data_IF_292901402714
#
_entry.id   IF_292901402714
#
_cell.length_a   1.000
_cell.length_b   1.000
_cell.length_c   1.000
_cell.angle_alpha   90.00
_cell.angle_beta   90.00
_cell.angle_gamma   90.00
#
_symmetry.space_group_name_H-M   'P 1'
#
loop_
_entity.id
_entity.type
_entity.pdbx_description
1 polymer ?
#
# COMPACT_ATOMS: atom_id res chain seq x y z
N UNK A 1 8.59 18.42 53.84
CA UNK A 1 7.69 18.34 52.53
C UNK A 1 8.32 19.42 51.35
N UNK A 2 8.77 20.30 51.91
CA UNK A 2 9.75 21.48 50.32
C UNK A 2 10.61 20.60 49.69
N UNK A 3 11.74 19.52 50.29
CA UNK A 3 12.09 18.75 49.55
C UNK A 3 11.83 18.16 48.24
N UNK A 4 10.61 17.10 48.35
CA UNK A 4 9.56 16.55 47.84
C UNK A 4 8.99 17.76 46.56
N UNK A 5 8.93 18.51 47.13
CA UNK A 5 8.11 19.49 46.13
C UNK A 5 9.36 20.22 44.82
N UNK A 6 10.49 20.32 45.60
CA UNK A 6 11.50 20.49 44.75
C UNK A 6 12.22 19.83 43.24
N UNK A 7 12.23 18.60 43.95
CA UNK A 7 12.58 17.21 43.44
C UNK A 7 11.36 16.91 42.17
N UNK A 8 10.13 17.17 42.31
CA UNK A 8 9.10 17.03 41.59
C UNK A 8 8.92 18.13 40.30
N UNK A 9 9.37 19.30 40.57
CA UNK A 9 9.75 20.83 40.11
C UNK A 9 10.56 20.78 38.76
N UNK A 10 11.79 20.00 39.29
CA UNK A 10 12.97 19.35 38.55
C UNK A 10 12.72 18.72 37.59
N UNK A 11 12.01 17.62 37.77
CA UNK A 11 11.85 16.20 37.16
C UNK A 11 10.83 16.73 35.98
N UNK A 12 9.77 18.24 36.17
CA UNK A 12 8.91 18.40 35.45
C UNK A 12 9.66 19.52 34.25
N UNK A 13 10.10 20.13 35.11
CA UNK A 13 11.39 21.00 33.92
C UNK A 13 12.57 20.16 33.06
N UNK A 14 12.90 18.72 33.72
CA UNK A 14 13.65 17.95 33.23
C UNK A 14 13.09 17.33 32.00
N UNK A 15 11.85 16.79 31.94
CA UNK A 15 10.69 16.61 31.18
C UNK A 15 10.03 17.35 29.96
N UNK A 16 10.24 19.06 30.85
CA UNK A 16 9.59 19.53 29.10
C UNK A 16 11.15 20.22 28.67
N UNK A 17 12.18 20.01 28.59
CA UNK A 17 13.85 19.93 28.42
C UNK A 17 14.14 18.88 27.10
N UNK A 18 13.68 17.75 27.73
CA UNK A 18 14.01 16.87 27.14
C UNK A 18 12.79 16.42 25.94
N UNK A 19 11.68 17.11 26.53
CA UNK A 19 10.43 16.78 25.00
C UNK A 19 10.64 17.87 24.23
N UNK A 20 11.06 18.92 24.51
CA UNK A 20 11.22 19.98 23.58
C UNK A 20 12.97 19.59 22.32
N UNK A 21 13.87 18.95 22.96
CA UNK A 21 14.75 18.33 22.24
C UNK A 21 14.67 17.30 21.31
N UNK A 22 13.16 16.25 21.95
CA UNK A 22 12.76 15.52 20.63
C UNK A 22 11.99 16.05 20.03
N UNK A 23 11.17 16.73 20.64
CA UNK A 23 10.13 17.38 19.22
C UNK A 23 10.87 17.82 18.07
N UNK A 24 12.36 18.07 18.71
CA UNK A 24 13.33 19.51 17.58
C UNK A 24 13.94 18.12 16.67
N UNK A 25 14.27 17.02 17.16
CA UNK A 25 14.98 16.32 16.74
C UNK A 25 13.87 15.25 15.58
N UNK A 26 12.58 15.05 16.22
CA UNK A 26 11.69 14.24 15.29
C UNK A 26 11.01 15.47 14.00
N UNK A 27 10.94 16.76 14.35
CA UNK A 27 10.63 17.64 13.33
C UNK A 27 11.88 17.67 12.45
N UNK A 28 13.40 17.47 12.42
CA UNK A 28 14.03 17.56 11.79
C UNK A 28 14.39 16.21 10.79
N UNK A 29 14.09 15.35 11.58
CA UNK A 29 13.46 13.88 10.85
C UNK A 29 13.08 13.76 9.78
N UNK A 30 11.35 14.72 9.86
CA UNK A 30 10.08 14.62 9.52
C UNK A 30 10.70 15.16 8.10
N UNK A 31 11.62 16.68 8.56
CA UNK A 31 11.57 17.43 7.29
C UNK A 31 12.42 16.49 5.91
N UNK A 32 13.66 15.59 6.77
CA UNK A 32 14.34 15.05 5.47
C UNK A 32 13.43 14.36 5.00
N UNK A 33 12.70 13.09 5.79
CA UNK A 33 11.51 12.24 4.94
C UNK A 33 10.80 12.81 4.29
N UNK A 34 9.93 14.10 4.13
CA UNK A 34 9.49 14.94 3.91
C UNK A 34 9.87 15.40 2.35
N UNK A 35 11.06 15.82 2.34
CA UNK A 35 11.81 16.53 1.47
C UNK A 35 12.39 16.55 0.27
N UNK A 36 12.57 14.85 -0.41
CA UNK A 36 12.21 14.17 -1.68
C UNK A 36 10.79 14.32 -2.25
N UNK A 37 9.61 14.44 -1.06
CA UNK A 37 8.82 14.28 -1.70
C UNK A 37 7.90 15.77 -2.09
N UNK A 38 8.62 16.57 -1.15
CA UNK A 38 8.55 17.96 -1.44
C UNK A 38 8.93 18.73 -2.90
N UNK A 39 10.67 18.26 -3.02
CA UNK A 39 11.42 18.15 -3.93
C UNK A 39 11.07 17.84 -5.65
N UNK A 40 10.01 16.27 -5.36
CA UNK A 40 9.60 16.02 -6.98
C UNK A 40 8.20 16.61 -7.09
N UNK A 41 7.56 16.99 -5.83
CA UNK A 41 6.33 18.17 -6.33
C UNK A 41 7.00 19.27 -7.37
N UNK A 42 7.80 20.10 -6.62
CA UNK A 42 8.25 20.82 -7.67
C UNK A 42 9.24 20.74 -8.78
N UNK A 43 9.96 19.71 -8.82
CA UNK A 43 10.48 19.33 -10.01
C UNK A 43 9.67 19.08 -11.18
N UNK A 44 8.12 18.37 -11.14
CA UNK A 44 7.17 18.23 -11.58
C UNK A 44 6.77 19.07 -12.59
N UNK A 45 7.06 20.18 -11.65
CA UNK A 45 6.46 21.51 -12.68
C UNK A 45 7.84 22.11 -13.55
N UNK A 46 8.66 21.42 -13.47
CA UNK A 46 10.08 22.28 -14.23
C UNK A 46 10.46 21.42 -15.47
N UNK A 47 11.13 22.27 -16.71
CA UNK A 47 11.73 21.55 -17.77
C UNK A 47 12.29 20.08 -17.58
N UNK A 48 12.12 18.78 -18.25
CA UNK A 48 12.88 18.00 -17.93
C UNK A 48 14.55 18.21 -18.10
N UNK A 49 14.98 19.16 -18.90
CA UNK A 49 16.60 19.23 -19.02
C UNK A 49 17.11 19.97 -17.73
N UNK A 50 15.81 20.61 -16.80
CA UNK A 50 16.40 21.16 -15.68
C UNK A 50 16.60 20.09 -14.68
N UNK A 51 15.77 19.07 -14.55
CA UNK A 51 15.63 17.97 -13.63
C UNK A 51 16.95 17.18 -13.70
N UNK A 52 17.13 16.80 -15.15
CA UNK A 52 18.02 16.01 -15.40
C UNK A 52 19.72 16.76 -15.07
N UNK A 53 19.89 18.27 -15.36
CA UNK A 53 20.77 18.67 -15.28
C UNK A 53 21.48 19.36 -13.56
N UNK A 54 20.13 19.43 -12.78
CA UNK A 54 20.02 20.34 -11.55
C UNK A 54 19.92 19.17 -10.22
N UNK A 55 19.22 18.09 -10.85
CA UNK A 55 18.32 17.12 -10.12
C UNK A 55 16.89 17.37 -9.41
N UNK A 56 16.35 17.09 -8.16
CA UNK A 56 15.75 17.56 -7.37
C UNK A 56 16.18 18.34 -6.69
N UNK A 57 16.34 19.74 -6.73
CA UNK A 57 16.31 20.93 -6.31
C UNK A 57 15.15 21.81 -5.73
N UNK A 58 15.46 22.61 -5.16
CA UNK A 58 14.96 23.49 -4.24
C UNK A 58 14.44 24.73 -4.87
N UNK A 59 15.25 24.61 -6.12
CA UNK A 59 15.59 26.20 -6.78
C UNK A 59 13.64 26.83 -7.25
N UNK A 60 13.86 27.73 -6.38
CA UNK A 60 12.02 28.86 -6.57
C UNK A 60 12.19 29.32 -7.77
N UNK A 61 13.27 29.91 -8.23
CA UNK A 61 13.98 30.78 -9.36
C UNK A 61 13.90 30.40 -10.55
N UNK A 62 12.99 28.77 -10.98
CA UNK A 62 13.16 28.11 -12.14
C UNK A 62 11.29 28.95 -12.33
N UNK A 63 10.89 28.90 -13.59
CA UNK A 63 9.70 29.07 -14.21
C UNK A 63 9.20 28.05 -13.82
N UNK A 64 8.25 28.14 -13.08
CA UNK A 64 6.99 26.84 -12.91
C UNK A 64 6.16 27.11 -14.00
N UNK A 65 6.36 25.80 -14.49
CA UNK A 65 5.19 25.73 -15.72
C UNK A 65 4.25 24.04 -15.50
N UNK A 66 2.75 24.38 -15.87
CA UNK A 66 1.92 23.10 -16.02
C UNK A 66 2.12 22.62 -17.30
N UNK A 67 3.13 22.61 -18.22
CA UNK A 67 3.36 22.32 -19.81
C UNK A 67 3.85 20.47 -19.62
N UNK A 68 4.13 20.12 -18.10
CA UNK A 68 4.51 18.27 -17.74
C UNK A 68 2.88 18.34 -17.89
N UNK A 69 2.26 18.56 -16.93
CA UNK A 69 0.67 18.23 -16.48
C UNK A 69 -0.05 18.11 -17.86
N UNK A 70 -0.16 19.26 -18.81
CA UNK A 70 -0.38 19.42 -20.15
C UNK A 70 0.09 17.96 -21.22
N UNK A 71 1.15 17.78 -20.85
CA UNK A 71 1.60 16.86 -21.64
C UNK A 71 1.17 15.76 -21.17
N UNK A 72 0.95 15.28 -19.89
CA UNK A 72 0.52 14.03 -19.90
C UNK A 72 -0.89 14.19 -19.66
N UNK A 73 -1.96 15.08 -19.65
CA UNK A 73 -3.14 14.97 -19.70
C UNK A 73 -3.56 15.30 -20.82
N UNK A 74 -2.56 15.70 -22.12
CA UNK A 74 -2.70 16.52 -23.53
C UNK A 74 -3.72 14.83 -24.58
N UNK A 75 -4.49 15.26 -25.00
CA UNK A 75 -5.24 14.48 -25.93
C UNK A 75 -4.75 14.92 -27.21
N UNK A 76 -4.26 13.78 -28.21
CA UNK A 76 -3.86 13.94 -29.21
C UNK A 76 -3.90 15.52 -30.00
N UNK A 77 -2.47 16.23 -30.66
CA UNK A 77 -2.03 16.82 -31.96
C UNK A 77 -1.12 17.97 -31.51
N UNK A 78 -0.45 17.42 -30.53
CA UNK A 78 1.23 18.24 -30.79
C UNK A 78 1.95 17.19 -31.91
N UNK A 79 2.51 18.22 -32.80
CA UNK A 79 3.55 17.35 -33.89
C UNK A 79 5.21 17.05 -33.51
N UNK A 80 5.29 17.46 -31.91
CA UNK A 80 6.50 16.66 -31.38
C UNK A 80 6.59 15.56 -31.40
N UNK A 81 7.48 14.56 -31.67
CA UNK A 81 7.91 13.06 -32.21
C UNK A 81 7.70 12.65 -29.83
N UNK A 82 8.26 13.21 -29.31
CA UNK A 82 8.02 12.95 -28.18
C UNK A 82 6.82 12.85 -27.51
N UNK A 83 5.52 13.56 -27.87
CA UNK A 83 4.60 13.46 -27.24
C UNK A 83 3.63 12.45 -28.15
N UNK A 84 4.64 11.29 -28.81
CA UNK A 84 3.89 10.40 -29.45
C UNK A 84 4.16 9.20 -28.63
N UNK A 85 5.16 9.55 -27.87
CA UNK A 85 5.05 8.26 -26.26
C UNK A 85 4.58 8.12 -25.19
N UNK A 86 3.97 9.38 -24.98
CA UNK A 86 2.68 9.53 -23.48
C UNK A 86 1.57 9.96 -24.09
N UNK A 87 1.16 8.99 -25.03
CA UNK A 87 -0.44 9.57 -25.26
C UNK A 87 -0.92 10.00 -23.84
N UNK A 88 -2.01 10.87 -23.50
CA UNK A 88 -2.91 10.80 -22.32
C UNK A 88 -4.24 9.69 -22.29
N UNK A 89 -4.18 9.00 -23.41
CA UNK A 89 -5.42 7.72 -23.42
C UNK A 89 -3.73 6.79 -22.68
N UNK A 90 -2.67 6.51 -22.83
CA UNK A 90 -1.73 5.54 -22.09
C UNK A 90 -1.85 5.92 -20.52
N UNK A 91 -1.93 7.19 -20.28
CA UNK A 91 -1.56 7.31 -18.77
C UNK A 91 -2.99 6.60 -18.37
N UNK A 92 -3.73 7.65 -18.28
CA UNK A 92 -5.15 7.80 -17.71
C UNK A 92 -5.92 6.19 -18.02
N UNK A 93 -5.30 5.36 -19.17
CA UNK A 93 -5.07 3.82 -18.95
C UNK A 93 -4.92 2.79 -17.81
N UNK A 94 -3.48 3.40 -17.67
CA UNK A 94 -2.58 2.61 -16.80
C UNK A 94 -3.10 3.07 -15.39
N UNK A 95 -3.24 4.29 -15.08
CA UNK A 95 -3.92 4.42 -14.20
C UNK A 95 -5.47 3.77 -13.50
N UNK A 96 -6.85 3.88 -14.63
CA UNK A 96 -7.40 2.97 -14.62
C UNK A 96 -7.29 1.73 -14.26
N UNK A 97 -6.22 1.01 -15.02
CA UNK A 97 -6.15 -0.59 -14.93
C UNK A 97 -5.54 -0.38 -13.51
N UNK A 98 -4.43 0.43 -12.48
CA UNK A 98 -3.86 0.41 -11.58
C UNK A 98 -4.57 0.11 -10.56
N UNK A 99 -5.94 1.25 -10.86
CA UNK A 99 -7.23 1.21 -9.63
C UNK A 99 -7.81 0.07 -9.74
N UNK A 100 -8.51 -0.61 -11.06
CA UNK A 100 -9.59 -2.06 -11.34
C UNK A 100 -8.39 -2.59 -10.39
N UNK A 101 -7.15 -3.02 -10.82
CA UNK A 101 -6.66 -4.10 -10.29
C UNK A 101 -6.38 -3.95 -8.77
N UNK A 102 -5.93 -2.46 -7.86
CA UNK A 102 -6.04 -2.90 -6.70
C UNK A 102 -7.00 -3.03 -6.10
N UNK A 103 -8.25 -2.19 -6.29
CA UNK A 103 -9.16 -2.37 -5.52
C UNK A 103 -9.36 -4.09 -5.66
N UNK A 104 -9.65 -4.67 -6.62
CA UNK A 104 -10.11 -6.07 -7.21
C UNK A 104 -8.87 -6.68 -5.74
N UNK A 105 -7.59 -6.94 -6.11
CA UNK A 105 -6.76 -7.67 -4.88
C UNK A 105 -7.36 -7.30 -3.56
N UNK A 106 -7.07 -6.03 -3.54
CA UNK A 106 -7.78 -5.78 -1.93
C UNK A 106 -9.03 -6.52 -1.87
N UNK A 107 -9.62 -6.25 -2.11
CA UNK A 107 -11.52 -6.97 -1.65
C UNK A 107 -11.41 -8.58 -1.59
N UNK A 108 -10.68 -8.89 -2.72
CA UNK A 108 -10.56 -10.97 -2.80
C UNK A 108 -9.21 -10.86 -1.99
N UNK A 109 -8.15 -10.10 -1.73
CA UNK A 109 -7.26 -11.00 -0.59
C UNK A 109 -7.66 -10.46 0.67
N UNK A 110 -8.63 -9.73 1.05
CA UNK A 110 -9.14 -9.28 2.68
C UNK A 110 -10.66 -10.64 2.82
N UNK A 111 -11.14 -10.91 2.09
CA UNK A 111 -12.46 -11.69 2.18
C UNK A 111 -11.76 -12.82 2.11
N UNK A 112 -10.69 -13.43 1.36
CA UNK A 112 -10.25 -14.66 1.43
C UNK A 112 -9.26 -15.15 2.48
N UNK A 113 -8.37 -14.31 2.65
CA UNK A 113 -7.54 -14.10 4.10
C UNK A 113 -8.47 -14.12 5.49
N UNK A 114 -9.66 -13.27 5.32
CA UNK A 114 -10.21 -13.36 6.64
C UNK A 114 -11.15 -14.75 6.55
N UNK A 115 -11.62 -15.22 5.81
CA UNK A 115 -12.45 -16.55 5.82
C UNK A 115 -11.04 -17.58 6.15
N UNK A 116 -10.16 -17.51 5.79
CA UNK A 116 -8.75 -18.80 6.22
C UNK A 116 -8.36 -18.66 7.81
N UNK A 117 -8.01 -16.65 8.29
CA UNK A 117 -8.19 -16.34 9.82
C UNK A 117 -9.42 -17.00 10.20
N UNK A 118 -10.89 -16.67 10.16
CA UNK A 118 -11.99 -16.87 10.88
C UNK A 118 -11.83 -18.61 11.12
N UNK A 119 -11.65 -19.04 10.13
CA UNK A 119 -11.43 -21.01 10.45
C UNK A 119 -10.63 -21.41 11.13
N UNK A 120 -9.25 -20.81 10.71
CA UNK A 120 -7.85 -21.26 11.68
C UNK A 120 -8.50 -21.04 13.61
N UNK A 121 -8.96 -19.66 13.32
CA UNK A 121 -8.72 -18.88 15.20
C UNK A 121 -10.14 -19.56 15.73
N UNK A 122 -11.64 -19.96 15.12
CA UNK A 122 -12.29 -19.99 15.60
C UNK A 122 -12.71 -21.34 15.99
N UNK A 123 -12.26 -22.16 14.78
CA UNK A 123 -12.71 -24.03 14.74
C UNK A 123 -11.46 -24.55 15.63
N UNK A 124 -11.94 -25.84 16.46
CA UNK A 124 -10.96 -26.61 16.48
C UNK A 124 -10.53 -27.46 15.51
N UNK A 125 -9.45 -28.25 15.65
CA UNK A 125 -9.60 -29.32 14.71
C UNK A 125 -7.92 -29.70 14.53
N UNK A 126 -7.47 -31.04 14.12
CA UNK A 126 -6.34 -32.04 14.14
C UNK A 126 -4.98 -30.93 13.87
N UNK A 127 -5.32 -30.26 12.53
CA UNK A 127 -4.29 -30.24 11.46
C UNK A 127 -4.55 -28.46 12.04
N UNK A 128 -4.80 -27.15 12.66
CA UNK A 128 -4.91 -25.99 12.70
C UNK A 128 -3.41 -25.54 12.88
N UNK A 129 -3.33 -25.71 13.65
CA UNK A 129 -1.80 -25.20 14.15
C UNK A 129 -0.65 -25.41 13.20
N UNK A 130 -0.19 -26.50 12.87
CA UNK A 130 0.19 -27.08 11.10
C UNK A 130 -0.06 -26.26 10.27
N UNK A 131 -1.53 -26.23 10.09
CA UNK A 131 -1.64 -25.36 8.95
C UNK A 131 -0.92 -23.69 9.11
N UNK A 132 -1.44 -23.61 9.86
CA UNK A 132 -0.72 -22.10 10.59
C UNK A 132 0.64 -21.36 10.66
N UNK A 133 1.11 -22.70 10.94
CA UNK A 133 2.38 -23.06 11.14
C UNK A 133 2.99 -22.82 9.79
N UNK A 134 2.72 -23.50 8.37
CA UNK A 134 2.63 -23.34 6.98
C UNK A 134 2.29 -22.09 6.57
N UNK A 135 1.48 -21.44 6.55
CA UNK A 135 1.03 -19.50 6.60
C UNK A 135 2.27 -19.15 6.79
N UNK A 136 2.99 -19.41 8.30
CA UNK A 136 3.98 -18.20 8.66
C UNK A 136 5.26 -18.52 7.67
N UNK A 137 5.71 -20.23 7.93
CA UNK A 137 6.53 -20.69 7.21
C UNK A 137 6.66 -20.12 5.47
N UNK A 138 5.59 -19.84 4.62
CA UNK A 138 5.50 -19.45 3.52
C UNK A 138 6.61 -17.97 3.55
N UNK A 139 6.07 -17.00 4.57
CA UNK A 139 6.24 -15.73 4.90
C UNK A 139 8.06 -15.68 5.02
N UNK A 140 8.59 -16.55 4.89
CA UNK A 140 10.38 -16.45 4.81
C UNK A 140 10.68 -17.26 3.71
N UNK A 141 9.75 -17.02 2.86
CA UNK A 141 10.09 -17.32 1.23
C UNK A 141 10.45 -15.88 0.46
N UNK A 142 11.45 -15.04 -0.08
CA UNK A 142 11.08 -14.87 -1.08
C UNK A 142 10.29 -14.14 -1.97
N UNK A 143 9.59 -13.21 -2.61
CA UNK A 143 8.97 -13.54 -3.77
C UNK A 143 9.52 -13.52 -4.76
N UNK A 144 10.56 -12.99 -4.99
CA UNK A 144 11.58 -13.29 -6.37
C UNK A 144 11.89 -14.57 -6.52
N UNK A 145 12.40 -15.71 -5.55
CA UNK A 145 11.89 -16.89 -6.02
C UNK A 145 11.50 -17.37 -6.49
N UNK A 146 10.15 -17.30 -5.42
CA UNK A 146 8.99 -17.66 -6.34
C UNK A 146 8.46 -17.52 -7.81
N UNK A 147 9.10 -16.16 -8.12
CA UNK A 147 8.21 -15.60 -9.18
C UNK A 147 8.26 -16.18 -10.79
N UNK A 148 9.71 -17.30 -10.78
CA UNK A 148 9.63 -17.52 -11.99
C UNK A 148 8.84 -19.49 -11.85
N UNK A 149 8.51 -20.28 -10.98
CA UNK A 149 8.10 -21.07 -10.89
C UNK A 149 6.41 -20.90 -10.71
N UNK A 150 6.20 -19.28 -10.48
CA UNK A 150 4.30 -18.81 -10.47
C UNK A 150 3.98 -18.38 -11.72
N UNK A 151 5.23 -18.00 -12.69
CA UNK A 151 5.34 -17.66 -13.90
C UNK A 151 4.54 -19.01 -14.67
N UNK A 152 5.21 -20.13 -14.64
CA UNK A 152 4.96 -20.96 -15.52
C UNK A 152 4.12 -21.98 -15.22
N UNK A 153 3.47 -21.30 -14.09
CA UNK A 153 2.00 -21.98 -13.39
C UNK A 153 0.94 -21.33 -14.24
N UNK A 154 1.15 -19.71 -14.22
CA UNK A 154 0.14 -18.89 -14.62
C UNK A 154 0.15 -19.65 -16.15
N UNK A 155 1.16 -19.37 -16.79
CA UNK A 155 1.44 -20.13 -18.08
C UNK A 155 0.04 -21.31 -18.80
N UNK A 156 0.56 -22.40 -17.72
CA UNK A 156 0.18 -23.54 -18.38
C UNK A 156 -1.61 -23.61 -17.99
N UNK A 157 -1.98 -22.50 -17.02
CA UNK A 157 -3.24 -22.46 -16.53
C UNK A 157 -4.14 -21.26 -17.46
N UNK A 158 -3.24 -21.12 -18.63
CA UNK A 158 -3.62 -19.60 -19.32
C UNK A 158 -4.29 -18.19 -18.98
N UNK A 159 -3.55 -17.94 -18.07
CA UNK A 159 -3.61 -16.72 -17.30
C UNK A 159 -2.80 -15.81 -17.57
N UNK A 160 -1.99 -16.16 -18.46
CA UNK A 160 -1.16 -14.71 -18.72
C UNK A 160 -1.90 -14.18 -19.38
N UNK A 161 -1.40 -12.34 -19.72
CA UNK A 161 -2.20 -11.26 -20.37
C UNK A 161 -3.16 -11.26 -19.44
N UNK A 162 -3.30 -11.23 -18.42
CA UNK A 162 -4.66 -11.23 -17.92
C UNK A 162 -5.02 -10.55 -16.12
N UNK A 163 -5.95 -10.02 -15.17
CA UNK A 163 -5.99 -9.24 -14.65
C UNK A 163 -5.62 -10.38 -13.27
N UNK A 164 -6.92 -11.65 -13.14
CA UNK A 164 -6.38 -12.86 -12.74
C UNK A 164 -4.94 -13.71 -12.44
N UNK A 165 -4.27 -13.40 -13.18
CA UNK A 165 -2.76 -13.72 -13.47
C UNK A 165 -1.80 -13.07 -12.73
N UNK A 166 -2.53 -12.09 -12.40
CA UNK A 166 -1.58 -10.94 -11.63
C UNK A 166 -1.98 -11.03 -9.81
N UNK A 167 -3.14 -11.15 -9.65
CA UNK A 167 -3.49 -11.11 -8.18
C UNK A 167 -3.80 -12.50 -7.81
N UNK A 168 -4.29 -13.59 -8.51
CA UNK A 168 -4.43 -14.96 -8.11
C UNK A 168 -3.61 -15.35 -7.11
N UNK A 169 -2.15 -15.11 -7.61
CA UNK A 169 -0.77 -15.71 -6.45
C UNK A 169 -0.94 -15.01 -5.25
N UNK A 170 -0.89 -14.17 -5.27
CA UNK A 170 -1.18 -13.15 -3.71
C UNK A 170 -2.70 -13.22 -3.42
N UNK A 171 -3.42 -13.50 -3.25
CA UNK A 171 -4.65 -13.80 -2.68
C UNK A 171 -4.49 -14.51 -1.54
N UNK A 172 -3.83 -14.86 -1.21
CA UNK A 172 -3.69 -16.11 0.30
C UNK A 172 -2.64 -15.61 0.86
N UNK A 173 -2.57 -13.79 0.97
CA UNK A 173 -1.52 -13.40 1.65
C UNK A 173 -1.33 -13.68 2.92
N UNK A 174 -0.15 -14.37 3.32
CA UNK A 174 0.08 -15.16 4.52
C UNK A 174 0.26 -13.72 5.64
N UNK A 175 0.66 -12.39 5.66
CA UNK A 175 0.52 -11.63 6.74
C UNK A 175 -0.60 -11.11 6.81
N UNK A 176 -1.28 -11.00 5.83
CA UNK A 176 -2.60 -10.63 5.99
C UNK A 176 -4.12 -11.52 6.84
N UNK A 177 -3.29 -13.22 6.69
CA UNK A 177 -3.68 -14.05 7.84
C UNK A 177 -3.46 -13.80 8.96
N UNK A 178 -2.06 -13.80 8.91
CA UNK A 178 -1.74 -13.60 10.09
C UNK A 178 -2.08 -12.83 10.90
N UNK A 179 -2.38 -10.99 10.63
CA UNK A 179 -2.78 -10.35 11.13
C UNK A 179 -4.49 -10.67 11.74
N UNK A 180 -5.48 -11.45 10.71
CA UNK A 180 -6.62 -11.34 10.92
C UNK A 180 -6.66 -12.18 12.16
N UNK A 181 -5.89 -13.61 11.94
CA UNK A 181 -6.25 -14.65 13.10
C UNK A 181 -5.17 -13.78 14.55
N UNK A 182 -4.38 -13.39 14.88
CA UNK A 182 -4.03 -12.42 16.08
C UNK A 182 -5.40 -11.95 16.48
N UNK A 183 -5.50 -11.06 15.35
CA UNK A 183 -6.57 -9.53 15.80
C UNK A 183 -7.94 -10.47 16.79
N UNK A 184 -8.18 -11.29 15.56
CA UNK A 184 -9.79 -12.23 16.42
C UNK A 184 -9.50 -12.99 17.31
N UNK A 185 -8.36 -13.82 17.86
CA UNK A 185 -7.82 -14.33 18.73
C UNK A 185 -7.67 -13.31 19.63
N UNK A 186 -7.88 -12.14 19.82
CA UNK A 186 -7.55 -10.96 21.04
C UNK A 186 -9.02 -10.80 21.76
N UNK A 187 -10.32 -11.39 20.45
CA UNK A 187 -11.92 -10.91 20.49
C UNK A 187 -12.11 -11.65 21.80
N UNK A 188 -13.00 -11.30 22.75
CA UNK A 188 -13.90 -12.39 23.46
C UNK A 188 -14.60 -13.60 23.05
N UNK A 189 -14.31 -14.55 23.17
CA UNK A 189 -14.70 -15.90 22.72
C UNK A 189 -16.65 -16.18 22.99
N UNK A 190 -16.65 -14.86 24.22
CA UNK A 190 -18.50 -15.11 25.26
C UNK A 190 -18.82 -14.77 23.90
N UNK A 191 -18.90 -13.44 23.18
CA UNK A 191 -19.55 -12.80 21.70
C UNK A 191 -19.85 -14.19 20.75
N UNK A 192 -19.33 -15.75 20.84
CA UNK A 192 -19.65 -16.59 19.76
C UNK A 192 -20.32 -17.42 20.54
N UNK A 193 -20.40 -17.44 21.50
CA UNK A 193 -20.82 -18.67 22.41
C UNK A 193 -22.21 -17.72 22.74
N UNK A 194 -22.39 -17.08 22.89
CA UNK A 194 -23.76 -15.99 23.18
C UNK A 194 -24.49 -16.15 21.82
N UNK A 195 -23.91 -15.88 21.00
CA UNK A 195 -24.56 -15.60 18.99
C UNK A 195 -25.08 -17.04 19.19
N UNK A 196 -24.31 -18.15 19.36
CA UNK A 196 -24.90 -19.74 19.20
C UNK A 196 -25.94 -19.97 19.90
N UNK A 197 -26.08 -19.47 21.48
CA UNK A 197 -26.93 -20.00 21.92
C UNK A 197 -28.19 -19.22 21.79
N UNK A 198 -28.30 -17.41 20.79
CA UNK A 198 -29.19 -16.83 20.36
C UNK A 198 -29.85 -17.91 18.56
N UNK A 199 -28.91 -18.73 18.64
CA UNK A 199 -29.30 -19.86 17.08
C UNK A 199 -28.80 -19.53 15.88
N UNK A 200 -28.21 -18.09 15.76
CA UNK A 200 -27.26 -17.72 14.81
C UNK A 200 -26.21 -18.92 14.09
N UNK A 201 -26.64 -18.89 12.77
CA UNK A 201 -25.23 -19.93 12.09
C UNK A 201 -24.53 -19.31 12.20
N UNK A 202 -23.07 -20.15 11.66
CA UNK A 202 -21.76 -20.13 11.82
C UNK A 202 -21.68 -19.26 10.90
N UNK A 203 -21.72 -19.36 9.69
CA UNK A 203 -21.73 -18.10 8.79
C UNK A 203 -22.44 -16.89 9.43
N UNK A 204 -23.62 -16.77 9.49
CA UNK A 204 -24.47 -15.02 10.66
C UNK A 204 -23.45 -14.96 11.17
N UNK A 205 -22.52 -15.68 12.51
CA UNK A 205 -21.90 -15.32 13.21
C UNK A 205 -20.47 -14.89 12.32
N UNK A 206 -19.79 -15.33 11.54
CA UNK A 206 -18.79 -15.15 10.84
C UNK A 206 -19.02 -13.58 10.48
N UNK A 207 -20.45 -13.45 9.41
CA UNK A 207 -20.98 -12.36 8.16
C UNK A 207 -20.80 -11.02 8.95
N UNK A 208 -22.39 -11.09 10.13
CA UNK A 208 -22.67 -10.24 10.54
C UNK A 208 -22.37 -9.79 12.16
N UNK A 209 -21.56 -10.58 13.04
CA UNK A 209 -21.16 -10.21 14.10
C UNK A 209 -19.57 -10.08 14.17
N UNK A 210 -18.61 -11.22 13.66
CA UNK A 210 -17.37 -10.97 13.67
C UNK A 210 -16.90 -10.17 12.59
N UNK A 211 -17.15 -9.84 11.37
CA UNK A 211 -16.83 -9.39 10.07
C UNK A 211 -17.06 -7.51 10.87
N UNK A 212 -18.13 -7.80 11.18
CA UNK A 212 -18.54 -5.78 11.82
C UNK A 212 -17.49 -5.66 12.69
N UNK A 213 -17.26 -6.57 13.70
CA UNK A 213 -16.63 -5.99 14.99
C UNK A 213 -15.05 -6.18 14.67
N UNK A 214 -14.50 -6.63 13.52
CA UNK A 214 -13.31 -6.78 12.78
C UNK A 214 -13.04 -6.14 11.57
N UNK A 215 -13.61 -4.86 11.91
CA UNK A 215 -13.71 -3.35 10.79
C UNK A 215 -12.21 -2.83 10.76
N UNK A 216 -11.62 -2.52 12.42
CA UNK A 216 -10.11 -2.30 12.21
C UNK A 216 -9.02 -2.97 11.45
N UNK A 217 -9.13 -3.99 11.99
CA UNK A 217 -8.34 -5.18 11.48
C UNK A 217 -8.63 -4.76 9.45
N UNK A 218 -9.58 -4.95 8.91
CA UNK A 218 -10.10 -4.47 7.63
C UNK A 218 -9.34 -3.41 7.16
N UNK A 219 -9.61 -2.59 7.92
CA UNK A 219 -9.13 -1.11 7.80
C UNK A 219 -7.97 -1.01 7.22
N UNK A 220 -7.15 -1.43 8.30
CA UNK A 220 -5.66 -1.90 8.45
C UNK A 220 -5.20 -2.49 7.61
N UNK A 221 -5.26 -3.68 6.97
CA UNK A 221 -4.90 -4.71 6.10
C UNK A 221 -5.33 -3.89 4.71
N UNK A 222 -6.44 -3.46 4.56
CA UNK A 222 -6.83 -2.37 3.34
C UNK A 222 -5.68 -1.60 2.81
N UNK A 223 -5.30 -0.70 3.90
CA UNK A 223 -3.92 0.32 3.28
C UNK A 223 -2.71 -0.34 3.11
N UNK A 224 -2.46 -1.54 3.29
CA UNK A 224 -0.95 -2.11 3.34
C UNK A 224 -1.43 -3.11 2.24
N UNK A 225 -2.59 -3.87 1.91
CA UNK A 225 -2.53 -4.31 0.49
C UNK A 225 -2.81 -3.61 -0.54
N UNK A 226 -3.58 -2.31 -0.53
CA UNK A 226 -3.42 -1.30 -1.42
C UNK A 226 -2.24 -0.83 -2.16
N UNK A 227 -1.23 -1.05 -0.26
CA UNK A 227 0.01 -0.11 -1.27
C UNK A 227 1.20 -1.04 -1.85
N UNK A 228 0.74 -2.56 -1.31
CA UNK A 228 1.29 -3.41 -1.80
C UNK A 228 0.77 -3.69 -3.16
N UNK A 229 -0.43 -3.49 -4.06
CA UNK A 229 -0.74 -4.05 -5.09
C UNK A 229 -0.30 -2.65 -5.76
N UNK A 230 -0.93 -1.40 -5.63
CA UNK A 230 -0.40 -0.16 -6.33
C UNK A 230 0.98 0.00 -6.90
N UNK A 231 2.08 -0.19 -6.05
CA UNK A 231 3.00 0.00 -6.26
C UNK A 231 3.52 -1.36 -6.78
N UNK A 232 2.96 -2.76 -7.13
CA UNK A 232 3.88 -3.28 -7.71
C UNK A 232 4.01 -3.40 -9.06
N UNK A 233 5.65 -3.70 -9.62
CA UNK A 233 5.94 -3.27 -10.91
C UNK A 233 5.76 -4.76 -11.67
N UNK A 234 6.89 -5.63 -10.57
CA UNK A 234 7.54 -6.49 -11.08
C UNK A 234 6.88 -7.55 -11.53
N UNK A 235 6.23 -8.05 -11.13
CA UNK A 235 4.99 -9.30 -11.07
C UNK A 235 4.30 -9.02 -12.37
N UNK A 236 3.14 -7.47 -12.17
CA UNK A 236 1.94 -7.34 -13.38
C UNK A 236 3.08 -7.36 -14.63
N UNK A 237 4.27 -6.46 -14.65
CA UNK A 237 5.31 -6.56 -16.18
C UNK A 237 5.95 -7.75 -16.68
N UNK A 238 5.70 -9.00 -15.48
CA UNK A 238 6.06 -10.44 -16.49
C UNK A 238 4.43 -10.89 -17.10
N UNK A 239 3.50 -10.74 -16.29
CA UNK A 239 2.41 -11.20 -16.58
C UNK A 239 1.69 -10.88 -17.94
N UNK A 240 1.95 -9.25 -17.76
CA UNK A 240 1.03 -8.77 -18.77
C UNK A 240 1.97 -8.50 -20.04
N UNK A 241 1.58 -8.56 -21.56
CA UNK A 241 2.13 -8.28 -22.42
C UNK A 241 1.61 -7.45 -23.36
N UNK A 242 0.18 -7.15 -23.53
CA UNK A 242 -0.51 -5.88 -23.87
C UNK A 242 -0.54 -4.83 -23.26
N UNK A 243 0.40 -3.68 -23.94
CA UNK A 243 0.52 -2.31 -23.49
C UNK A 243 -0.86 -1.96 -22.76
N UNK A 244 -1.84 -2.25 -23.71
CA UNK A 244 -3.41 -1.45 -23.14
C UNK A 244 -3.38 -2.41 -21.84
N UNK A 245 -3.04 -2.82 -21.01
CA UNK A 245 -3.24 -4.10 -19.57
C UNK A 245 -2.12 -3.18 -18.93
N UNK A 246 -1.36 -2.59 -19.14
CA UNK A 246 -0.54 -2.30 -18.67
C UNK A 246 -0.66 -1.24 -17.40
N UNK A 247 0.09 -1.38 -16.06
CA UNK A 247 -0.06 -0.46 -14.62
C UNK A 247 0.08 0.94 -14.91
N UNK A 248 0.12 1.61 -13.79
CA UNK A 248 0.69 2.58 -13.51
C UNK A 248 2.00 2.73 -13.95
N UNK A 249 2.48 1.76 -12.91
CA UNK A 249 4.10 1.62 -12.64
C UNK A 249 4.98 0.93 -14.06
N UNK A 250 4.22 -0.27 -13.96
CA UNK A 250 4.70 -0.22 -15.94
C UNK A 250 5.05 0.91 -16.71
N UNK A 251 3.68 1.10 -16.70
CA UNK A 251 3.82 2.09 -17.92
C UNK A 251 4.34 3.75 -17.85
N UNK A 252 4.84 4.10 -16.62
CA UNK A 252 5.73 4.90 -16.16
C UNK A 252 7.16 4.61 -16.07
N UNK A 253 7.28 3.21 -16.11
CA UNK A 253 8.63 2.81 -16.22
C UNK A 253 8.92 2.68 -17.80
N UNK A 254 7.94 2.61 -18.70
CA UNK A 254 8.35 2.75 -19.98
C UNK A 254 8.74 4.23 -20.75
N UNK A 255 8.68 4.83 -19.65
CA UNK A 255 9.21 6.32 -19.91
C UNK A 255 10.85 6.51 -20.06
N UNK A 256 11.70 5.95 -19.04
CA UNK A 256 12.75 5.94 -19.21
C UNK A 256 13.06 4.46 -20.25
N UNK A 257 13.54 5.14 -21.30
CA UNK A 257 14.31 4.43 -22.68
C UNK A 257 15.64 4.68 -22.75
N UNK A 258 16.78 4.04 -22.98
CA UNK A 258 17.88 4.08 -23.35
C UNK A 258 18.89 5.19 -24.42
N UNK A 259 17.54 5.90 -25.24
CA UNK A 259 17.76 7.05 -26.06
C UNK A 259 17.11 8.41 -25.81
N UNK A 260 16.47 8.33 -24.54
CA UNK A 260 15.86 9.83 -24.02
C UNK A 260 15.02 9.29 -23.15
N UNK A 261 15.35 10.19 -21.56
CA UNK A 261 14.50 10.17 -20.90
C UNK A 261 13.23 11.40 -20.62
N UNK A 262 12.03 10.69 -20.29
CA UNK A 262 11.25 11.82 -20.08
C UNK A 262 10.68 12.26 -18.57
N UNK A 263 11.85 12.92 -17.92
CA UNK A 263 12.07 12.70 -16.68
C UNK A 263 10.89 13.54 -16.42
N UNK A 264 10.63 14.62 -16.82
CA UNK A 264 9.32 15.98 -16.92
C UNK A 264 7.97 15.32 -16.55
N UNK A 265 7.57 14.57 -17.60
CA UNK A 265 6.70 13.26 -17.30
C UNK A 265 6.37 12.35 -16.19
N UNK A 266 7.52 11.54 -16.07
CA UNK A 266 7.90 10.71 -15.23
C UNK A 266 7.52 11.45 -13.97
N UNK A 267 8.42 12.54 -13.48
CA UNK A 267 8.17 12.78 -12.30
C UNK A 267 6.68 13.48 -12.26
N UNK A 268 6.09 14.16 -13.17
CA UNK A 268 4.60 14.53 -12.94
C UNK A 268 3.56 13.71 -13.01
N UNK A 269 3.48 12.27 -13.63
CA UNK A 269 3.05 11.27 -13.48
C UNK A 269 3.19 10.33 -12.42
N UNK A 270 4.21 10.42 -11.69
CA UNK A 270 4.73 9.69 -10.70
C UNK A 270 3.85 10.59 -8.87
N UNK A 271 3.75 12.15 -9.49
CA UNK A 271 3.08 12.75 -8.13
C UNK A 271 1.72 12.60 -8.29
N UNK A 272 1.13 12.79 -9.72
CA UNK A 272 -0.52 12.44 -9.71
C UNK A 272 -0.75 10.88 -9.28
N UNK A 273 0.38 10.50 -9.42
CA UNK A 273 -0.17 8.53 -9.00
C UNK A 273 0.44 8.48 -7.29
N UNK A 274 1.03 9.78 -6.96
CA UNK A 274 0.72 9.27 -5.13
C UNK A 274 -0.91 9.31 -4.69
N UNK A 275 -1.47 10.02 -5.21
CA UNK A 275 -2.77 10.62 -5.17
C UNK A 275 -3.95 9.58 -4.70
N UNK A 276 -3.86 7.93 -5.06
CA UNK A 276 -4.97 7.28 -4.96
C UNK A 276 -4.40 6.56 -2.94
N UNK A 277 -3.18 6.61 -3.16
CA UNK A 277 -2.73 5.93 -1.54
C UNK A 277 -2.90 7.20 -0.90
N UNK A 278 -2.29 8.29 -1.28
CA UNK A 278 -2.69 9.72 -0.55
C UNK A 278 -4.12 9.51 0.35
N UNK A 279 -5.10 9.56 -0.70
CA UNK A 279 -6.56 9.57 -0.61
C UNK A 279 -6.82 8.02 0.89
N UNK A 280 -6.31 6.96 0.04
CA UNK A 280 -6.62 5.77 0.86
C UNK A 280 -5.87 5.76 2.36
N UNK A 281 -4.92 6.24 2.58
CA UNK A 281 -4.27 6.34 3.45
C UNK A 281 -5.05 8.03 4.87
N UNK A 282 -5.44 8.81 3.94
CA UNK A 282 -5.98 9.72 4.79
C UNK A 282 -7.60 9.45 5.60
N UNK A 283 -8.16 8.34 4.78
CA UNK A 283 -9.53 7.98 5.27
C UNK A 283 -9.19 6.89 6.44
N UNK A 284 -8.17 5.99 5.99
CA UNK A 284 -8.04 4.75 6.86
C UNK A 284 -7.08 5.21 8.21
N UNK A 285 -6.27 6.03 8.08
CA UNK A 285 -4.96 6.28 9.10
C UNK A 285 -5.58 6.27 10.52
N UNK A 286 -6.56 6.77 10.49
CA UNK A 286 -6.97 6.33 12.22
C UNK A 286 -7.08 4.65 13.21
N UNK A 287 -7.48 4.12 11.95
CA UNK A 287 -7.67 2.34 12.04
C UNK A 287 -6.09 1.83 12.25
N UNK A 288 -5.12 2.47 11.49
CA UNK A 288 -3.93 2.05 11.67
C UNK A 288 -3.27 2.08 13.34
N UNK A 289 -3.44 2.90 13.79
CA UNK A 289 -3.21 3.27 15.46
C UNK A 289 -3.77 2.48 15.68
N UNK A 290 -5.30 2.25 15.30
CA UNK A 290 -5.62 1.79 16.68
C UNK A 290 -5.96 -0.18 16.86
N UNK A 291 -5.50 -0.43 15.31
CA UNK A 291 -5.14 -1.73 15.13
C UNK A 291 -3.90 -2.24 15.40
N UNK A 292 -2.59 -1.35 15.59
CA UNK A 292 -1.21 -1.77 16.00
C UNK A 292 -1.22 -1.96 17.52
N UNK A 293 -2.40 -0.63 17.77
CA UNK A 293 -2.06 -0.57 19.66
C UNK A 293 -3.03 -1.52 20.14
N UNK A 294 -4.04 -2.43 19.60
CA UNK A 294 -4.50 -3.38 20.04
C UNK A 294 -4.04 -4.79 20.35
N UNK A 295 -2.97 -5.20 19.83
CA UNK A 295 -2.06 -6.09 20.40
C UNK A 295 -0.85 -5.66 21.35
N UNK A 296 -0.48 -5.03 21.58
CA UNK A 296 0.56 -4.00 22.49
C UNK A 296 0.12 -3.52 23.74
N UNK A 297 -1.71 -3.52 24.27
CA UNK A 297 -2.08 -3.59 25.73
C UNK A 297 -2.43 -4.56 26.11
N UNK A 298 -1.20 -5.62 26.25
CA UNK A 298 -1.61 -6.46 27.28
C UNK A 298 -0.58 -6.43 28.43
N UNK A 299 -0.19 -5.67 29.51
CA UNK A 299 0.23 -5.12 30.57
C UNK A 299 -0.48 -4.81 31.35
#
# INVERSE_FOLDING_TARGET
MAKKANAQRTMAENHKVASFFATGLFAVICFFIAFPLFAGFLGSFRPGSKVVSEGLSLDLTSPVSLNNYRALFARFGTSDVDAAIVSSKNYFMWYKNSLVLTITTVVLTLLVCYFIAYGLTMYKFKFRNFLFFMVIATMCVPFEILMLPLYKEITAIGLIDTNPGVFLPGLCAASTIFFFRQYMGSLPKELLDAARVDGCTEYGISVKIMMPITKPAFASMAILCAMGSWNNMLWPMMVFRDTGKFTLQIGLNTLLTPYGNNYDILIAGSMFGIIPILIVYLIFNKYLVDGMTSGAVKG
#
